data_IF_137509549145
#
_entry.id   IF_137509549145
#
_cell.length_a   1.000
_cell.length_b   1.000
_cell.length_c   1.000
_cell.angle_alpha   90.00
_cell.angle_beta   90.00
_cell.angle_gamma   90.00
#
_symmetry.space_group_name_H-M   'P 1'
#
loop_
_entity.id
_entity.type
_entity.pdbx_description
1 polymer ?
#
# COMPACT_ATOMS: atom_id res chain seq x y z
N UNK A 1 -38.67 23.30 -19.11
CA UNK A 1 -37.23 23.80 -19.04
C UNK A 1 -36.55 23.99 -18.35
N UNK A 2 -36.78 22.53 -17.11
CA UNK A 2 -36.06 22.39 -16.00
C UNK A 2 -34.56 22.13 -16.20
N UNK A 3 -33.53 23.52 -15.93
CA UNK A 3 -32.10 23.58 -16.21
C UNK A 3 -31.86 22.05 -15.47
N UNK A 4 -31.42 21.51 -15.81
CA UNK A 4 -30.18 20.05 -14.82
C UNK A 4 -28.55 20.87 -14.74
N UNK A 5 -28.49 20.80 -13.55
CA UNK A 5 -27.67 21.45 -13.09
C UNK A 5 -26.23 20.22 -13.38
N UNK A 6 -25.13 21.05 -13.20
CA UNK A 6 -24.03 20.27 -13.91
C UNK A 6 -23.58 18.96 -13.21
N UNK A 7 -23.53 18.01 -13.64
CA UNK A 7 -23.53 16.65 -13.27
C UNK A 7 -22.21 16.79 -12.70
N UNK A 8 -22.01 16.31 -11.43
CA UNK A 8 -20.92 16.13 -10.84
C UNK A 8 -20.15 14.49 -11.90
N UNK A 9 -18.73 14.49 -12.66
CA UNK A 9 -18.21 13.19 -13.19
C UNK A 9 -18.08 12.41 -12.30
N UNK A 10 -19.01 11.37 -12.18
CA UNK A 10 -18.88 10.41 -11.58
C UNK A 10 -17.43 9.76 -11.89
N UNK A 11 -16.59 9.80 -11.17
CA UNK A 11 -15.17 8.98 -11.01
C UNK A 11 -15.40 7.76 -11.64
N UNK A 12 -14.71 7.50 -12.56
CA UNK A 12 -14.96 6.31 -13.37
C UNK A 12 -14.06 4.74 -12.09
N UNK A 13 -13.01 5.25 -11.17
CA UNK A 13 -12.74 4.20 -10.55
C UNK A 13 -12.64 5.17 -9.15
N UNK A 14 -12.30 4.09 -8.03
CA UNK A 14 -12.53 4.35 -6.62
C UNK A 14 -11.17 5.03 -6.26
N UNK A 15 -9.99 4.57 -6.78
CA UNK A 15 -8.51 3.99 -6.11
C UNK A 15 -8.11 4.23 -7.65
N UNK A 16 -7.20 5.28 -7.87
CA UNK A 16 -5.92 5.53 -9.14
C UNK A 16 -4.54 5.59 -8.10
N UNK A 17 -3.84 3.93 -8.38
CA UNK A 17 -2.63 4.05 -7.87
C UNK A 17 -1.41 4.12 -9.07
N UNK A 18 -0.86 5.11 -8.27
CA UNK A 18 0.92 5.37 -9.65
C UNK A 18 2.03 5.00 -8.70
N UNK A 19 3.08 4.40 -9.36
CA UNK A 19 4.13 3.70 -9.15
C UNK A 19 4.94 2.37 -9.49
N UNK A 20 5.89 1.99 -9.68
CA UNK A 20 6.55 1.14 -10.19
C UNK A 20 6.28 -0.17 -9.49
N UNK A 21 5.32 -0.97 -10.46
CA UNK A 21 5.63 -2.67 -10.19
C UNK A 21 6.67 -3.06 -10.84
N UNK A 22 7.63 -4.36 -10.09
CA UNK A 22 8.60 -5.11 -10.72
C UNK A 22 8.20 -6.40 -10.76
N UNK A 23 8.83 -7.51 -11.47
CA UNK A 23 9.17 -8.54 -11.27
C UNK A 23 9.45 -9.29 -10.14
N UNK A 24 9.09 -10.23 -9.01
CA UNK A 24 10.01 -10.64 -8.34
C UNK A 24 10.37 -11.95 -7.98
N UNK A 25 11.24 -12.53 -7.81
CA UNK A 25 12.06 -13.44 -7.87
C UNK A 25 12.33 -14.00 -6.48
N UNK A 26 11.63 -15.40 -5.95
CA UNK A 26 11.74 -15.91 -4.86
C UNK A 26 12.35 -16.93 -4.94
N UNK A 27 12.92 -17.42 -3.93
CA UNK A 27 13.76 -18.77 -4.47
C UNK A 27 12.99 -19.78 -4.05
N UNK A 28 13.11 -21.04 -4.80
CA UNK A 28 12.39 -22.05 -4.46
C UNK A 28 12.58 -22.69 -3.58
N UNK A 29 13.58 -22.61 -2.82
CA UNK A 29 14.31 -23.45 -1.35
C UNK A 29 14.89 -22.12 -0.66
N UNK A 30 14.74 -22.38 0.90
CA UNK A 30 15.58 -21.25 1.73
C UNK A 30 17.44 -21.22 1.70
N UNK A 31 17.74 -19.90 1.24
CA UNK A 31 19.45 -20.11 1.37
C UNK A 31 19.26 -18.79 0.81
N UNK A 32 21.09 -17.97 0.70
CA UNK A 32 21.61 -17.14 0.03
C UNK A 32 21.15 -17.36 -1.48
N UNK A 33 21.10 -15.76 -2.28
CA UNK A 33 20.78 -15.70 -3.49
C UNK A 33 21.80 -16.31 -4.32
N UNK A 34 22.75 -16.35 -3.99
CA UNK A 34 23.94 -17.16 -4.68
C UNK A 34 24.04 -18.16 -4.50
N UNK A 35 23.25 -19.50 -3.42
CA UNK A 35 23.05 -20.82 -3.29
C UNK A 35 22.22 -21.41 -4.19
N UNK A 36 20.63 -20.87 -4.58
CA UNK A 36 19.82 -21.21 -4.55
C UNK A 36 19.76 -21.52 -5.98
N UNK A 37 18.94 -22.85 -6.55
CA UNK A 37 18.98 -23.15 -7.75
C UNK A 37 17.96 -23.21 -8.68
N UNK A 38 17.02 -22.25 -8.22
CA UNK A 38 15.55 -21.60 -9.22
C UNK A 38 14.96 -20.43 -8.29
N UNK A 39 14.48 -19.84 -9.12
CA UNK A 39 13.31 -18.84 -8.57
C UNK A 39 11.82 -18.97 -8.95
N UNK A 40 10.93 -19.19 -8.14
CA UNK A 40 9.51 -18.62 -8.82
C UNK A 40 9.50 -17.46 -9.03
N UNK A 41 8.86 -16.80 -9.78
CA UNK A 41 7.92 -15.45 -10.36
C UNK A 41 6.91 -15.17 -9.64
N UNK A 42 7.25 -14.04 -9.49
CA UNK A 42 5.19 -12.91 -8.64
C UNK A 42 5.90 -11.74 -9.29
N UNK A 43 5.39 -11.31 -8.73
CA UNK A 43 4.82 -9.53 -8.83
C UNK A 43 4.78 -8.92 -7.44
N UNK A 44 5.10 -7.79 -7.46
CA UNK A 44 5.33 -6.62 -6.41
C UNK A 44 5.58 -4.91 -6.68
N UNK A 45 5.22 -4.38 -5.87
CA UNK A 45 5.22 -3.01 -6.44
C UNK A 45 4.15 -2.19 -5.16
N UNK A 46 4.66 -1.42 -4.38
CA UNK A 46 3.75 -0.30 -3.29
C UNK A 46 2.62 -0.41 -3.63
N UNK A 47 2.52 0.57 -4.74
CA UNK A 47 1.49 1.07 -4.86
C UNK A 47 0.23 -0.17 -5.97
N UNK A 48 0.64 -0.81 -6.87
CA UNK A 48 0.56 -2.04 -7.73
C UNK A 48 -0.48 -2.95 -6.56
N UNK A 49 0.15 -3.60 -4.97
CA UNK A 49 -0.21 -4.11 -4.37
C UNK A 49 -1.70 -3.56 -3.35
N UNK A 50 -1.58 -2.48 -3.34
CA UNK A 50 -3.02 -1.42 -2.84
C UNK A 50 -3.77 -1.56 -3.52
N UNK A 51 -3.61 -1.34 -4.89
CA UNK A 51 -4.49 -1.42 -6.01
C UNK A 51 -5.27 -2.90 -6.07
N UNK A 52 -4.32 -4.11 -6.30
CA UNK A 52 -4.94 -5.65 -6.06
C UNK A 52 -5.71 -5.91 -4.98
N UNK A 53 -5.42 -5.45 -3.97
CA UNK A 53 -6.11 -5.53 -2.88
C UNK A 53 -7.41 -4.51 -2.69
N UNK A 54 -7.21 -4.05 -3.23
CA UNK A 54 -8.68 -3.27 -3.31
C UNK A 54 -9.74 -3.19 -4.23
N UNK A 55 -9.10 -3.64 -5.28
CA UNK A 55 -9.90 -4.77 -6.50
C UNK A 55 -10.18 -5.70 -6.25
N UNK A 56 -9.07 -6.76 -5.08
CA UNK A 56 -9.88 -7.72 -4.39
C UNK A 56 -11.25 -7.91 -3.06
N UNK A 57 -10.89 -6.20 -2.41
CA UNK A 57 -11.80 -6.47 -1.62
C UNK A 57 -13.11 -5.56 -2.32
N UNK A 58 -13.25 -5.50 -3.72
CA UNK A 58 -14.60 -4.89 -4.48
C UNK A 58 -14.67 -3.66 -4.87
N UNK A 59 -13.14 -2.57 -4.63
CA UNK A 59 -13.28 -1.49 -5.09
C UNK A 59 -12.66 -0.99 -6.78
N UNK A 60 -13.33 -0.26 -7.51
CA UNK A 60 -12.81 -0.12 -8.65
C UNK A 60 -11.53 0.63 -8.60
N UNK A 61 -10.24 -0.53 -8.90
CA UNK A 61 -9.01 0.37 -8.68
C UNK A 61 -8.47 0.39 -10.19
N UNK A 62 -7.82 1.49 -10.25
CA UNK A 62 -6.93 1.51 -11.18
C UNK A 62 -5.29 1.44 -11.35
N UNK A 63 -4.11 0.96 -12.35
CA UNK A 63 -2.70 0.95 -11.76
C UNK A 63 -2.36 1.44 -12.96
N UNK A 64 -1.73 3.21 -12.71
CA UNK A 64 -1.26 3.77 -13.96
C UNK A 64 0.56 3.78 -13.74
N UNK A 65 1.43 3.29 -14.67
CA UNK A 65 2.99 3.34 -14.88
C UNK A 65 3.40 2.86 -15.94
N UNK A 66 4.32 2.65 -15.92
CA UNK A 66 5.31 1.90 -17.69
C UNK A 66 6.01 0.91 -16.69
N UNK A 67 5.91 -0.09 -18.03
CA UNK A 67 6.98 -1.16 -18.02
C UNK A 67 7.96 -1.23 -19.73
N UNK A 68 8.35 -2.16 -19.49
CA UNK A 68 8.95 -2.21 -20.71
C UNK A 68 8.11 -2.99 -21.82
N UNK A 69 8.58 -3.21 -22.95
CA UNK A 69 7.59 -3.69 -24.32
C UNK A 69 8.94 -5.14 -23.91
N UNK A 70 8.60 -5.92 -22.98
CA UNK A 70 9.25 -7.38 -22.63
C UNK A 70 8.44 -8.53 -21.80
N UNK A 71 8.69 -9.61 -21.95
CA UNK A 71 7.82 -10.59 -21.19
C UNK A 71 7.51 -10.37 -19.77
N UNK A 72 8.32 -9.48 -18.64
CA UNK A 72 8.05 -8.73 -17.68
C UNK A 72 7.55 -7.45 -17.53
N UNK A 73 7.03 -7.18 -18.63
CA UNK A 73 5.83 -6.19 -18.40
C UNK A 73 4.43 -6.61 -19.04
N UNK A 74 4.71 -7.49 -19.81
CA UNK A 74 3.70 -8.37 -20.20
C UNK A 74 2.74 -9.28 -18.70
N UNK A 75 3.83 -9.81 -18.09
CA UNK A 75 3.65 -10.38 -17.15
C UNK A 75 2.62 -9.57 -16.01
N UNK A 76 3.62 -8.22 -15.96
CA UNK A 76 2.92 -7.50 -14.65
C UNK A 76 1.72 -7.21 -15.00
N UNK A 77 1.38 -6.31 -16.36
CA UNK A 77 0.32 -6.10 -16.86
C UNK A 77 -0.92 -7.08 -16.73
N UNK A 78 -1.04 -8.50 -16.89
CA UNK A 78 -2.11 -9.39 -16.92
C UNK A 78 -1.57 -9.92 -15.47
N UNK A 79 -0.78 -10.03 -14.94
CA UNK A 79 -0.85 -10.59 -12.95
C UNK A 79 -1.78 -9.68 -12.28
N UNK A 80 -1.43 -8.27 -12.62
CA UNK A 80 -2.34 -6.89 -11.83
C UNK A 80 -3.52 -6.95 -12.38
N UNK A 81 -3.86 -7.08 -13.82
CA UNK A 81 -5.10 -7.06 -14.30
C UNK A 81 -6.40 -8.03 -14.01
N UNK A 82 -5.48 -9.12 -13.59
CA UNK A 82 -6.01 -10.76 -12.98
C UNK A 82 -6.78 -10.45 -11.96
N UNK A 83 -6.19 -9.21 -10.78
CA UNK A 83 -7.22 -8.74 -9.59
C UNK A 83 -8.09 -8.13 -9.74
N UNK A 84 -8.44 -7.83 -10.92
CA UNK A 84 -9.51 -6.78 -11.40
C UNK A 84 -9.04 -5.17 -11.57
N UNK A 85 -7.63 -4.95 -11.78
CA UNK A 85 -7.23 -3.77 -11.72
C UNK A 85 -7.33 -3.23 -12.71
N UNK A 86 -7.87 -1.84 -13.23
CA UNK A 86 -7.57 -1.33 -14.66
C UNK A 86 -5.99 -1.01 -15.12
N UNK A 87 -6.10 -1.52 -16.00
CA UNK A 87 -4.36 -1.82 -16.25
C UNK A 87 -4.11 -0.45 -18.16
N UNK A 88 -5.08 -0.11 -18.52
CA UNK A 88 -5.33 0.91 -19.83
C UNK A 88 -4.73 1.62 -19.92
N UNK A 89 -4.20 2.45 -18.52
CA UNK A 89 -3.34 3.73 -18.52
C UNK A 89 -1.77 3.10 -18.25
N UNK A 90 -1.55 1.97 -18.61
CA UNK A 90 -0.16 1.48 -18.47
C UNK A 90 0.64 1.74 -19.47
N UNK A 91 1.30 2.41 -19.91
CA UNK A 91 2.32 2.41 -21.04
C UNK A 91 3.84 1.58 -21.66
N UNK A 92 4.01 1.47 -22.52
CA UNK A 92 4.97 0.49 -22.85
C UNK A 92 5.92 1.05 -23.27
N UNK A 93 7.50 0.84 -22.81
CA UNK A 93 8.71 1.77 -23.01
C UNK A 93 9.64 0.26 -23.55
N UNK A 94 9.46 1.07 -25.36
CA UNK A 94 10.92 0.03 -26.19
C UNK A 94 11.97 -0.11 -26.18
N UNK A 95 12.45 1.19 -25.34
CA UNK A 95 13.56 1.31 -25.19
C UNK A 95 14.66 0.80 -23.77
N UNK A 96 13.30 0.80 -22.63
CA UNK A 96 14.11 1.15 -21.24
C UNK A 96 13.21 -1.10 -20.67
N UNK A 97 14.05 -1.60 -19.91
CA UNK A 97 13.29 -2.53 -19.66
C UNK A 97 12.44 -2.56 -18.38
N UNK A 98 11.45 -3.54 -18.38
CA UNK A 98 10.50 -3.81 -16.74
C UNK A 98 11.86 -3.96 -15.65
N UNK A 99 11.33 -3.15 -14.55
CA UNK A 99 12.03 -3.07 -13.48
C UNK A 99 12.03 -5.15 -12.79
N UNK A 100 13.38 -5.50 -12.21
CA UNK A 100 13.13 -6.89 -11.34
C UNK A 100 13.74 -6.86 -10.10
N UNK A 101 13.01 -7.50 -9.13
CA UNK A 101 14.52 -7.59 -8.03
C UNK A 101 14.51 -8.94 -7.61
N UNK A 102 15.45 -9.78 -7.07
CA UNK A 102 15.50 -11.11 -6.24
C UNK A 102 15.68 -10.59 -4.58
N UNK A 103 14.65 -11.56 -4.05
CA UNK A 103 14.52 -11.31 -2.61
C UNK A 103 14.80 -12.76 -1.90
N UNK A 104 15.45 -13.03 -0.68
CA UNK A 104 15.77 -14.25 0.52
C UNK A 104 14.50 -14.60 0.71
N UNK A 105 13.85 -15.86 0.97
CA UNK A 105 12.72 -16.34 1.66
C UNK A 105 12.61 -16.02 3.03
N UNK A 106 13.98 -16.03 3.33
CA UNK A 106 13.96 -15.74 5.04
C UNK A 106 14.16 -14.02 5.02
N UNK A 107 13.18 -14.31 6.65
CA UNK A 107 12.74 -12.83 7.53
C UNK A 107 13.79 -11.91 7.80
N UNK A 108 13.15 -10.68 7.52
CA UNK A 108 13.78 -9.32 7.83
C UNK A 108 15.10 -9.38 8.47
N UNK A 109 14.69 -9.75 10.07
CA UNK A 109 15.37 -9.78 11.21
C UNK A 109 16.83 -11.15 11.13
N UNK A 110 17.31 -11.81 9.86
CA UNK A 110 17.94 -12.71 9.93
C UNK A 110 19.22 -12.07 8.88
N UNK A 111 20.45 -12.30 9.13
CA UNK A 111 21.54 -11.51 8.77
C UNK A 111 21.63 -12.22 7.01
N UNK A 112 20.79 -13.28 6.90
CA UNK A 112 20.58 -13.76 5.56
C UNK A 112 19.56 -12.92 4.83
N UNK A 113 18.92 -12.26 5.21
CA UNK A 113 17.93 -11.46 4.30
C UNK A 113 18.34 -10.40 3.17
N UNK A 114 18.31 -10.59 2.13
CA UNK A 114 19.52 -9.79 1.31
C UNK A 114 18.32 -9.63 0.03
N UNK A 115 18.18 -8.19 -0.59
CA UNK A 115 16.93 -7.96 -1.82
C UNK A 115 17.89 -7.14 -2.91
N UNK A 116 18.18 -8.09 -3.59
CA UNK A 116 18.74 -7.58 -4.78
C UNK A 116 18.04 -6.46 -6.19
N UNK A 117 17.89 -5.50 -6.41
CA UNK A 117 17.28 -4.59 -7.55
C UNK A 117 17.53 -4.09 -8.79
N UNK A 118 17.35 -4.65 -9.38
CA UNK A 118 17.67 -4.02 -10.87
C UNK A 118 16.15 -3.60 -11.31
N UNK A 119 16.55 -2.47 -10.96
CA UNK A 119 15.55 -0.97 -11.63
C UNK A 119 16.25 0.37 -12.00
N UNK A 120 17.35 0.37 -12.33
CA UNK A 120 18.40 1.45 -12.20
C UNK A 120 17.93 1.39 -14.08
N UNK A 121 17.40 2.91 -14.67
CA UNK A 121 16.90 3.43 -15.76
C UNK A 121 15.39 2.45 -16.76
N UNK A 122 14.94 1.73 -15.23
CA UNK A 122 13.61 0.46 -15.68
C UNK A 122 12.88 1.66 -16.44
N UNK A 123 11.45 1.46 -17.91
CA UNK A 123 10.15 2.00 -18.09
C UNK A 123 9.93 2.86 -16.82
N UNK A 124 9.48 2.38 -15.78
CA UNK A 124 8.85 3.37 -14.80
C UNK A 124 9.64 4.31 -14.06
N UNK A 125 10.80 4.11 -14.01
CA UNK A 125 12.06 5.36 -13.88
C UNK A 125 11.54 6.64 -14.59
N UNK A 126 11.40 6.34 -15.35
CA UNK A 126 11.25 7.19 -17.01
C UNK A 126 9.83 8.43 -16.52
N UNK A 127 8.77 7.48 -15.80
CA UNK A 127 7.47 8.31 -16.08
C UNK A 127 7.44 9.87 -15.48
N UNK A 128 6.81 10.64 -16.30
CA UNK A 128 7.12 12.07 -15.85
C UNK A 128 5.69 12.81 -16.09
N UNK A 129 5.33 14.06 -15.82
CA UNK A 129 4.28 15.01 -16.09
C UNK A 129 3.97 14.95 -18.06
N UNK A 130 5.03 14.68 -18.30
CA UNK A 130 5.11 15.03 -19.59
C UNK A 130 4.83 13.25 -20.96
N UNK A 131 4.82 12.41 -19.99
CA UNK A 131 4.36 11.21 -20.89
C UNK A 131 3.38 10.39 -19.94
N UNK A 132 2.77 10.52 -19.20
CA UNK A 132 1.49 10.18 -18.44
C UNK A 132 0.47 10.98 -18.86
N UNK A 133 -0.85 10.23 -18.72
CA UNK A 133 -2.18 11.22 -18.67
C UNK A 133 -2.39 11.46 -17.11
N UNK A 134 -2.65 12.66 -17.13
CA UNK A 134 -2.58 13.27 -15.89
C UNK A 134 -4.35 13.07 -15.40
N UNK A 135 -4.88 13.45 -16.59
CA UNK A 135 -6.43 13.40 -16.34
C UNK A 135 -6.81 11.52 -16.25
N UNK A 136 -6.27 11.28 -16.28
CA UNK A 136 -6.24 9.88 -15.83
C UNK A 136 -5.83 9.04 -14.33
N UNK A 137 -4.40 9.98 -14.33
CA UNK A 137 -4.58 9.86 -12.45
C UNK A 137 -5.12 10.85 -11.62
N UNK A 138 -5.97 11.54 -12.17
CA UNK A 138 -6.86 12.42 -11.38
C UNK A 138 -8.39 12.08 -11.65
N UNK A 139 -8.57 10.71 -12.05
CA UNK A 139 -10.42 9.84 -11.98
C UNK A 139 -10.30 9.60 -11.30
N UNK A 140 -9.99 9.19 -10.04
CA UNK A 140 -10.44 8.33 -8.63
C UNK A 140 -10.94 9.22 -7.54
N UNK A 141 -11.56 8.69 -6.66
CA UNK A 141 -12.03 9.33 -5.91
C UNK A 141 -10.77 9.72 -4.87
N UNK A 142 -9.45 8.14 -4.66
CA UNK A 142 -8.63 8.35 -4.26
C UNK A 142 -7.48 8.37 -5.06
N UNK A 143 -5.94 9.08 -5.01
CA UNK A 143 -4.98 8.96 -5.87
C UNK A 143 -3.90 8.42 -4.85
N UNK A 144 -3.82 7.56 -4.66
CA UNK A 144 -2.50 6.68 -3.44
C UNK A 144 -1.02 6.61 -4.98
N UNK A 145 -0.03 6.72 -3.87
CA UNK A 145 1.40 7.37 -4.15
C UNK A 145 2.17 6.84 -3.11
N UNK A 146 4.05 6.48 -3.14
CA UNK A 146 4.17 6.41 -2.24
C UNK A 146 5.71 7.31 -2.50
N UNK A 147 6.57 7.05 -1.70
CA UNK A 147 8.09 7.33 -1.75
C UNK A 147 9.10 7.11 -2.56
N UNK A 148 8.76 5.68 -2.72
CA UNK A 148 9.36 5.02 -4.12
C UNK A 148 9.20 5.67 -4.72
N UNK A 149 8.63 5.98 -5.71
CA UNK A 149 8.48 6.19 -7.09
C UNK A 149 8.96 7.88 -7.11
N UNK A 150 9.20 8.72 -5.97
CA UNK A 150 9.36 9.55 -6.36
C UNK A 150 11.40 9.58 -6.17
N UNK A 151 11.51 8.44 -5.65
CA UNK A 151 12.87 8.30 -5.66
C UNK A 151 13.34 8.05 -7.32
N UNK A 152 12.71 7.22 -8.04
CA UNK A 152 13.33 6.46 -8.92
C UNK A 152 13.80 7.51 -10.14
N UNK A 153 13.33 8.88 -9.74
CA UNK A 153 14.29 9.95 -10.61
C UNK A 153 13.50 11.53 -10.98
N UNK A 154 14.55 12.39 -10.68
CA UNK A 154 13.87 14.04 -11.01
C UNK A 154 12.57 13.82 -11.37
N UNK A 155 12.10 13.45 -13.14
CA UNK A 155 10.91 12.92 -13.30
C UNK A 155 9.68 12.65 -12.71
N UNK A 156 10.19 11.36 -11.82
CA UNK A 156 9.46 10.94 -11.10
C UNK A 156 8.72 11.99 -9.90
N UNK A 157 9.94 12.81 -9.56
CA UNK A 157 9.97 13.79 -8.43
C UNK A 157 9.11 14.78 -9.04
N UNK A 158 8.93 15.43 -9.60
CA UNK A 158 8.44 16.35 -10.58
C UNK A 158 6.91 15.46 -10.76
N UNK A 159 6.82 14.78 -11.36
CA UNK A 159 5.19 14.21 -11.20
C UNK A 159 4.32 13.98 -10.05
N UNK A 160 5.35 13.80 -9.09
CA UNK A 160 4.29 13.49 -7.59
C UNK A 160 4.48 14.91 -7.02
N UNK A 161 5.35 15.98 -7.09
CA UNK A 161 5.35 17.18 -7.32
C UNK A 161 3.82 17.75 -7.61
N UNK A 162 4.21 17.45 -8.93
CA UNK A 162 2.74 18.26 -9.71
C UNK A 162 1.04 17.31 -9.20
N UNK A 163 1.33 16.11 -8.66
CA UNK A 163 0.17 15.13 -8.07
C UNK A 163 -0.15 16.07 -6.48
N UNK A 164 0.73 15.94 -5.97
CA UNK A 164 0.54 16.34 -4.31
C UNK A 164 0.26 17.72 -3.99
N UNK A 165 0.54 18.35 -5.50
CA UNK A 165 0.14 20.13 -5.33
C UNK A 165 -1.44 20.10 -4.95
N UNK A 166 -1.63 21.28 -4.05
CA UNK A 166 -3.24 21.47 -4.13
C UNK A 166 -3.21 22.26 -4.76
N UNK A 167 -5.08 21.82 -5.36
CA UNK A 167 -5.18 21.98 -6.21
C UNK A 167 -6.80 21.76 -6.34
N UNK A 168 -7.54 22.71 -6.70
CA UNK A 168 -9.47 22.31 -6.70
C UNK A 168 -9.80 21.13 -7.75
N UNK A 169 -10.56 20.42 -6.97
CA UNK A 169 -11.12 19.50 -7.84
C UNK A 169 -9.95 18.28 -8.44
N UNK A 170 -9.11 18.25 -7.41
CA UNK A 170 -8.44 17.05 -7.55
C UNK A 170 -8.82 15.54 -6.62
N UNK A 171 -8.67 14.43 -6.76
CA UNK A 171 -8.56 13.46 -5.98
C UNK A 171 -7.97 13.89 -4.59
N UNK A 172 -8.37 12.55 -3.57
CA UNK A 172 -7.74 12.94 -2.50
C UNK A 172 -6.64 11.87 -2.87
N UNK A 173 -5.18 12.82 -2.18
CA UNK A 173 -4.14 12.30 -2.31
C UNK A 173 -3.98 11.38 -1.10
N UNK A 174 -3.77 10.51 -0.74
CA UNK A 174 -3.18 9.37 -0.18
C UNK A 174 -1.55 8.94 -0.62
N UNK A 175 -1.12 9.50 0.18
CA UNK A 175 0.61 9.46 0.06
C UNK A 175 1.28 8.04 1.35
N UNK A 176 1.91 6.71 1.15
CA UNK A 176 2.96 6.17 2.32
C UNK A 176 4.30 6.80 1.94
N UNK A 177 4.94 6.97 2.92
CA UNK A 177 6.35 7.49 3.38
C UNK A 177 6.71 6.68 2.30
N UNK A 178 7.27 5.29 2.86
CA UNK A 178 7.58 4.14 1.93
C UNK A 178 9.47 4.36 1.73
N UNK A 179 10.07 5.05 2.82
CA UNK A 179 11.36 5.30 3.22
C UNK A 179 11.90 3.93 2.43
N UNK A 180 13.21 4.28 1.63
CA UNK A 180 14.18 3.12 1.24
C UNK A 180 15.40 3.52 1.23
N UNK A 181 15.91 3.32 2.46
CA UNK A 181 17.30 4.18 2.26
C UNK A 181 18.19 3.67 1.19
N UNK A 182 18.24 2.73 0.66
CA UNK A 182 18.87 2.34 -0.34
C UNK A 182 18.72 2.90 -1.75
N UNK A 183 16.85 3.26 -2.23
CA UNK A 183 16.89 4.17 -2.93
C UNK A 183 17.43 5.99 -3.28
N UNK A 184 17.34 6.22 -1.80
CA UNK A 184 18.05 7.51 -1.64
C UNK A 184 19.69 7.44 -1.23
N UNK A 185 20.21 6.55 -1.42
CA UNK A 185 22.05 6.42 -0.89
C UNK A 185 22.65 7.53 -2.08
N UNK A 186 22.19 8.33 -2.60
CA UNK A 186 23.02 9.25 -3.87
C UNK A 186 22.24 10.28 -3.00
N UNK A 187 21.53 10.57 -2.63
CA UNK A 187 20.76 12.01 -2.38
C UNK A 187 20.53 12.34 -0.77
N UNK A 188 21.03 13.50 -0.31
CA UNK A 188 21.19 13.76 1.05
C UNK A 188 19.70 14.45 1.42
N UNK A 189 18.86 15.01 0.35
CA UNK A 189 17.53 15.56 0.38
C UNK A 189 16.30 14.92 0.31
N UNK A 190 17.17 13.38 0.05
CA UNK A 190 15.55 12.55 0.32
C UNK A 190 14.78 12.64 1.69
N UNK A 191 14.85 12.72 2.66
CA UNK A 191 13.99 12.50 3.29
C UNK A 191 13.41 13.95 3.88
N UNK A 192 14.04 15.43 2.98
CA UNK A 192 13.35 16.19 3.31
C UNK A 192 12.42 16.39 2.04
N UNK A 193 12.94 15.54 0.65
CA UNK A 193 11.47 15.61 -0.17
C UNK A 193 10.38 14.74 -0.13
N UNK A 194 10.65 13.68 0.74
CA UNK A 194 9.75 13.29 1.50
C UNK A 194 8.82 13.71 2.34
N UNK A 195 9.58 14.44 3.48
CA UNK A 195 8.47 15.50 3.78
C UNK A 195 8.05 16.33 3.28
N UNK A 196 8.47 16.97 2.38
CA UNK A 196 7.39 17.72 1.45
C UNK A 196 6.29 17.37 0.73
N UNK A 197 7.02 16.23 0.23
CA UNK A 197 5.54 15.46 -0.62
C UNK A 197 4.43 14.97 0.48
N UNK A 198 4.52 14.67 1.70
CA UNK A 198 4.05 14.56 2.60
C UNK A 198 3.17 15.41 3.35
N UNK A 199 3.50 16.40 3.54
CA UNK A 199 3.11 17.82 3.48
C UNK A 199 1.80 18.11 2.38
N UNK A 200 2.09 17.51 1.47
CA UNK A 200 1.01 18.14 0.20
C UNK A 200 0.11 17.18 0.00
N UNK A 201 0.15 16.20 0.91
CA UNK A 201 -1.16 15.07 0.79
C UNK A 201 -2.32 15.36 1.80
N UNK A 202 -3.38 14.46 1.34
CA UNK A 202 -3.97 14.35 2.22
C UNK A 202 -4.35 13.38 3.54
N UNK A 203 -4.12 12.05 3.13
CA UNK A 203 -3.95 10.95 3.90
C UNK A 203 -2.45 11.09 3.76
N UNK A 204 -1.59 10.72 4.96
CA UNK A 204 -0.20 10.28 5.05
C UNK A 204 -0.05 8.79 6.12
N UNK A 205 0.65 7.99 5.24
CA UNK A 205 1.00 6.98 6.18
C UNK A 205 2.36 6.28 6.49
N UNK A 206 2.91 6.36 7.91
CA UNK A 206 3.90 6.40 7.97
C UNK A 206 4.76 5.55 8.99
N UNK A 207 5.51 4.74 9.23
CA UNK A 207 5.95 4.14 10.18
C UNK A 207 6.47 5.14 11.39
N UNK A 208 6.49 4.39 12.36
CA UNK A 208 7.33 5.47 13.44
C UNK A 208 9.04 5.37 13.52
N UNK A 209 8.89 3.79 13.18
CA UNK A 209 10.33 3.72 12.77
C UNK A 209 11.23 3.97 11.83
N UNK A 210 9.95 4.27 10.76
CA UNK A 210 10.57 5.00 9.28
C UNK A 210 10.68 6.72 9.17
N UNK A 211 10.01 7.16 10.25
CA UNK A 211 9.60 8.68 10.86
C UNK A 211 11.33 8.75 11.25
N UNK A 212 11.44 8.00 12.60
CA UNK A 212 12.84 8.21 13.12
C UNK A 212 14.09 7.73 11.90
N UNK A 213 14.57 6.84 11.29
CA UNK A 213 15.23 6.44 10.24
C UNK A 213 15.31 7.59 8.75
N UNK A 214 13.99 8.15 8.48
CA UNK A 214 14.12 9.19 7.43
C UNK A 214 14.15 10.89 8.15
N UNK A 215 13.63 10.95 8.85
CA UNK A 215 13.17 12.47 9.56
C UNK A 215 14.43 12.82 11.14
N UNK A 216 14.55 11.95 11.86
CA UNK A 216 15.45 11.70 13.23
C UNK A 216 14.33 12.28 14.02
N UNK A 217 12.62 12.44 13.47
CA UNK A 217 12.05 12.41 14.56
C UNK A 217 12.01 11.12 15.42
N UNK A 218 12.03 11.40 17.07
CA UNK A 218 12.49 11.08 18.02
C UNK A 218 10.89 11.47 19.11
N UNK A 219 10.62 10.27 19.41
CA UNK A 219 9.60 10.84 20.94
C UNK A 219 8.06 9.99 20.62
N UNK A 220 8.08 9.16 19.08
CA UNK A 220 6.77 8.71 19.12
C UNK A 220 5.68 9.47 17.70
N UNK A 221 4.78 9.12 18.18
CA UNK A 221 3.78 9.37 16.89
C UNK A 221 3.11 10.93 17.31
N UNK A 222 2.93 11.40 18.25
CA UNK A 222 3.03 13.00 18.98
C UNK A 222 3.74 13.69 18.33
N UNK A 223 5.33 13.65 18.26
CA UNK A 223 5.53 13.76 18.13
C UNK A 223 6.28 14.31 16.18
N UNK A 224 5.84 12.84 15.94
CA UNK A 224 5.17 13.13 14.10
C UNK A 224 4.24 14.09 13.84
N UNK A 225 3.13 13.99 14.40
CA UNK A 225 2.48 15.09 14.21
C UNK A 225 2.65 16.25 14.48
N UNK A 226 3.06 16.45 15.28
CA UNK A 226 3.81 17.97 15.69
C UNK A 226 4.73 18.09 14.00
N UNK A 227 5.35 17.55 13.94
CA UNK A 227 6.50 17.70 12.54
C UNK A 227 5.80 17.77 10.99
N UNK A 228 4.49 17.17 11.37
CA UNK A 228 3.47 16.93 10.32
C UNK A 228 1.82 17.27 10.05
N UNK A 229 1.83 18.63 10.87
CA UNK A 229 0.69 19.25 10.50
C UNK A 229 -0.28 19.15 9.71
N UNK A 230 0.34 19.22 8.47
CA UNK A 230 -0.29 19.78 7.19
C UNK A 230 -1.56 18.67 6.60
N UNK A 231 -1.38 17.27 6.82
CA UNK A 231 -1.88 16.61 6.69
C UNK A 231 -2.82 16.41 7.43
N UNK A 232 -4.75 16.45 6.22
CA UNK A 232 -5.87 16.48 6.87
C UNK A 232 -5.92 14.73 8.04
N UNK A 233 -5.44 13.95 7.86
CA UNK A 233 -5.42 12.55 7.91
C UNK A 233 -3.85 12.33 8.45
N UNK A 234 -3.39 12.07 9.17
CA UNK A 234 -1.90 11.27 9.62
C UNK A 234 -1.92 9.95 10.48
N UNK A 235 -1.39 8.57 9.47
CA UNK A 235 -1.52 7.69 10.17
C UNK A 235 -0.48 7.55 10.36
N UNK A 236 0.11 7.02 11.91
CA UNK A 236 1.59 6.32 12.38
C UNK A 236 1.48 4.83 12.81
N UNK A 237 1.71 3.85 11.87
CA UNK A 237 1.69 2.66 12.03
C UNK A 237 2.72 2.05 12.89
N UNK A 238 2.72 1.58 14.20
CA UNK A 238 3.77 0.95 15.28
C UNK A 238 4.04 -1.05 14.91
N UNK A 239 3.81 -1.22 13.96
CA UNK A 239 4.03 -3.19 13.82
C UNK A 239 3.05 -3.34 14.89
N UNK A 240 3.61 -4.26 15.30
CA UNK A 240 2.92 -5.29 16.30
C UNK A 240 2.16 -4.23 18.02
N UNK A 241 2.72 -2.83 17.93
CA UNK A 241 1.91 -1.99 18.60
C UNK A 241 0.54 -0.81 18.38
N UNK A 242 0.47 -1.72 16.91
CA UNK A 242 -0.85 -1.08 16.62
C UNK A 242 -0.94 0.27 15.70
N UNK A 243 -1.62 1.11 15.48
CA UNK A 243 -1.69 2.01 15.01
C UNK A 243 -2.32 3.42 15.34
N UNK A 244 -2.21 4.53 15.10
CA UNK A 244 -2.58 5.90 15.59
C UNK A 244 -2.83 6.75 14.22
N UNK A 245 -4.22 7.18 14.37
CA UNK A 245 -4.52 8.16 13.15
C UNK A 245 -4.39 9.43 14.24
N UNK A 246 -4.06 10.51 13.34
CA UNK A 246 -4.27 12.05 14.07
C UNK A 246 -5.38 12.51 12.93
N UNK A 247 -6.53 13.47 13.00
CA UNK A 247 -7.58 13.96 12.19
C UNK A 247 -7.69 15.25 13.25
N UNK A 248 -9.28 15.90 12.28
CA UNK A 248 -9.68 17.41 12.81
C UNK A 248 -10.37 16.86 14.50
N UNK A 249 -10.87 16.15 14.56
CA UNK A 249 -11.55 15.71 15.62
C UNK A 249 -10.05 15.04 16.91
N UNK A 250 -9.24 14.67 16.43
CA UNK A 250 -8.50 14.51 17.54
C UNK A 250 -7.40 13.28 16.98
N UNK A 251 -6.73 12.46 18.50
CA UNK A 251 -6.03 11.46 18.44
C UNK A 251 -6.89 9.93 18.15
N UNK A 252 -6.88 8.73 17.39
CA UNK A 252 -7.79 7.77 17.57
C UNK A 252 -6.72 6.75 17.27
N UNK A 253 -6.72 5.71 18.63
CA UNK A 253 -5.49 4.31 18.56
C UNK A 253 -5.93 3.54 18.64
N UNK A 254 -5.82 2.52 17.65
CA UNK A 254 -6.39 0.60 17.17
C UNK A 254 -5.08 -0.13 17.84
N UNK A 255 -5.43 -0.97 18.72
CA UNK A 255 -3.99 -1.97 18.96
C UNK A 255 -4.07 -3.28 17.46
N UNK A 256 -2.84 -3.50 17.66
CA UNK A 256 -2.64 -4.69 16.47
C UNK A 256 -3.07 -6.04 17.21
N UNK A 257 -4.10 -6.83 16.55
CA UNK A 257 -4.57 -7.69 16.39
C UNK A 257 -3.04 -8.69 16.64
N UNK A 258 -3.08 -9.89 17.39
CA UNK A 258 -2.28 -10.87 17.28
C UNK A 258 -2.20 -11.63 16.23
N UNK A 259 -1.37 -11.97 15.22
CA UNK A 259 -1.17 -12.51 14.19
C UNK A 259 0.28 -13.72 14.28
N UNK A 260 -0.04 -14.72 13.80
CA UNK A 260 0.49 -15.89 13.58
C UNK A 260 1.42 -15.79 11.96
N UNK A 261 2.36 -15.21 12.14
CA UNK A 261 3.25 -14.60 11.06
C UNK A 261 3.84 -15.96 10.28
N UNK A 262 3.56 -15.80 9.05
CA UNK A 262 4.06 -16.52 8.12
C UNK A 262 4.54 -16.15 7.21
N UNK A 263 4.71 -14.60 6.42
CA UNK A 263 5.41 -13.82 6.06
C UNK A 263 5.29 -12.45 6.45
N UNK A 264 6.27 -11.65 6.59
CA UNK A 264 6.32 -10.52 6.48
C UNK A 264 6.32 -8.90 5.85
N UNK A 265 5.85 -9.94 4.26
CA UNK A 265 5.92 -8.96 3.72
C UNK A 265 4.83 -8.38 2.58
N UNK A 266 4.82 -7.44 2.67
CA UNK A 266 3.24 -6.83 2.00
C UNK A 266 2.29 -5.81 3.14
N UNK A 267 2.78 -6.33 4.25
CA UNK A 267 1.87 -5.51 5.82
C UNK A 267 1.39 -4.38 5.72
N UNK A 268 2.64 -2.99 5.46
CA UNK A 268 2.10 -2.03 5.19
C UNK A 268 1.37 -1.57 3.64
N UNK A 269 1.41 -2.05 2.77
CA UNK A 269 0.75 -1.78 1.51
C UNK A 269 -0.54 -2.65 2.18
N UNK A 270 -1.16 -3.53 2.75
CA UNK A 270 -2.68 -4.08 2.93
C UNK A 270 -2.98 -3.49 4.24
N UNK A 271 -2.31 -2.65 4.78
CA UNK A 271 -2.75 -1.72 5.86
C UNK A 271 -3.49 -0.86 5.51
N UNK A 272 -2.71 -0.45 4.61
CA UNK A 272 -3.10 1.04 3.65
C UNK A 272 -3.92 0.52 2.84
N UNK A 273 -4.14 -0.40 1.80
CA UNK A 273 -5.56 -1.12 1.43
C UNK A 273 -6.84 -0.93 1.82
N UNK A 274 -6.51 -1.28 3.21
CA UNK A 274 -7.90 -1.68 4.06
C UNK A 274 -8.19 -0.43 4.93
N UNK A 275 -7.13 0.16 5.35
CA UNK A 275 -7.66 1.87 5.96
C UNK A 275 -8.65 2.35 4.59
N UNK A 276 -7.94 2.31 3.41
CA UNK A 276 -8.53 3.31 2.65
C UNK A 276 -9.74 2.66 1.62
N UNK A 277 -9.98 1.71 1.62
CA UNK A 277 -11.27 0.65 1.56
C UNK A 277 -12.60 1.17 2.41
N UNK A 278 -12.36 1.38 3.65
CA UNK A 278 -12.83 1.80 4.95
C UNK A 278 -13.09 3.51 5.30
N UNK A 279 -11.85 4.11 3.94
CA UNK A 279 -12.33 5.55 3.76
C UNK A 279 -13.22 5.87 2.87
N UNK A 280 -13.55 5.41 1.63
CA UNK A 280 -14.30 5.20 0.30
C UNK A 280 -15.62 4.72 1.03
N UNK A 281 -15.55 3.91 2.34
CA UNK A 281 -16.99 3.99 2.58
C UNK A 281 -17.26 4.61 3.50
N UNK A 282 -16.88 5.68 3.60
CA UNK A 282 -16.88 6.95 5.11
C UNK A 282 -17.08 6.36 6.18
N UNK A 283 -16.29 5.09 7.03
CA UNK A 283 -16.01 5.12 7.93
C UNK A 283 -15.78 5.88 9.18
N UNK A 284 -16.10 5.74 10.26
CA UNK A 284 -15.44 6.29 11.57
C UNK A 284 -13.56 5.65 11.47
N UNK A 285 -12.84 6.72 11.69
CA UNK A 285 -11.20 6.53 12.02
C UNK A 285 -10.59 5.57 12.21
N UNK A 286 -11.41 5.27 13.50
CA UNK A 286 -11.16 3.62 14.18
C UNK A 286 -11.82 2.75 13.64
N UNK A 287 -12.73 2.58 13.10
CA UNK A 287 -12.91 1.53 12.18
C UNK A 287 -12.06 1.34 10.84
N UNK A 288 -11.74 2.26 10.44
CA UNK A 288 -10.35 2.34 9.11
C UNK A 288 -9.49 1.54 10.08
N UNK A 289 -9.00 2.19 10.63
CA UNK A 289 -7.91 1.75 11.69
C UNK A 289 -7.96 -0.04 11.59
N UNK A 290 -8.78 -0.39 12.02
CA UNK A 290 -9.32 -1.94 12.60
C UNK A 290 -9.37 -2.43 11.10
N UNK A 291 -10.11 -1.90 10.31
CA UNK A 291 -9.57 -2.19 8.85
C UNK A 291 -8.27 -2.66 7.99
N UNK A 292 -7.56 -1.54 8.31
CA UNK A 292 -6.13 -1.36 7.73
C UNK A 292 -5.25 -2.81 8.57
N UNK A 293 -5.56 -3.09 9.73
CA UNK A 293 -4.88 -4.05 10.80
C UNK A 293 -5.53 -5.69 10.32
N UNK A 294 -6.52 -5.69 9.78
CA UNK A 294 -7.25 -6.76 9.46
C UNK A 294 -6.61 -7.15 7.82
N UNK A 295 -6.27 -6.47 7.44
CA UNK A 295 -5.46 -6.95 5.69
C UNK A 295 -4.65 -6.80 6.04
N UNK A 296 -3.56 -6.06 6.78
CA UNK A 296 -2.05 -6.36 7.49
C UNK A 296 -1.67 -8.07 8.10
N UNK A 297 -3.17 -8.54 8.85
CA UNK A 297 -3.05 -9.43 9.65
C UNK A 297 -3.26 -10.67 8.15
N UNK A 298 -4.08 -10.18 7.07
CA UNK A 298 -4.27 -10.97 6.27
C UNK A 298 -2.91 -11.51 4.97
N UNK A 299 -2.15 -10.66 5.02
CA UNK A 299 -0.61 -10.60 4.59
C UNK A 299 0.09 -10.98 5.36
N UNK A 300 0.19 -11.07 6.52
CA UNK A 300 1.31 -11.41 7.89
C UNK A 300 0.83 -13.49 7.50
N UNK A 301 -0.41 -13.73 7.53
CA UNK A 301 -0.83 -14.92 8.21
C UNK A 301 -1.16 -16.05 6.49
N UNK A 302 -0.78 -15.57 5.44
CA UNK A 302 -0.30 -15.95 3.93
C UNK A 302 0.75 -16.55 3.45
N UNK A 303 1.23 -17.22 2.61
CA UNK A 303 2.04 -16.77 1.33
C UNK A 303 1.88 -15.87 0.68
N UNK A 304 2.95 -15.14 0.61
CA UNK A 304 3.21 -13.77 -0.35
C UNK A 304 2.56 -12.38 -0.57
N UNK A 305 2.50 -11.54 -1.27
CA UNK A 305 2.56 -10.13 -0.82
C UNK A 305 1.03 -9.94 -1.10
N UNK A 306 0.33 -10.51 -2.03
CA UNK A 306 -1.31 -10.37 -2.01
C UNK A 306 -2.36 -11.63 -2.16
N UNK A 307 -2.38 -11.86 -1.10
CA UNK A 307 -3.48 -12.85 -0.27
C UNK A 307 -4.50 -11.99 -0.62
N UNK A 308 -5.88 -12.86 -0.48
CA UNK A 308 -7.27 -12.19 -1.10
C UNK A 308 -7.65 -11.73 0.40
N UNK A 309 -8.27 -10.30 0.45
CA UNK A 309 -9.11 -9.93 2.17
C UNK A 309 -10.49 -11.06 2.06
N UNK A 310 -10.48 -10.73 3.72
CA UNK A 310 -11.65 -11.28 4.24
C UNK A 310 -12.92 -10.45 3.66
N UNK A 311 -13.77 -11.69 3.40
CA UNK A 311 -14.93 -10.91 3.13
C UNK A 311 -15.46 -9.99 3.62
N UNK A 312 -16.69 -8.85 3.28
CA UNK A 312 -16.62 -7.76 3.75
C UNK A 312 -17.80 -8.02 5.01
N UNK A 313 -18.63 -9.15 5.30
CA UNK A 313 -19.29 -9.38 6.14
C UNK A 313 -18.31 -9.70 7.28
N UNK A 314 -17.61 -10.64 7.57
CA UNK A 314 -16.37 -10.39 8.23
C UNK A 314 -15.86 -10.00 8.30
N UNK A 315 -15.18 -8.91 7.78
CA UNK A 315 -14.59 -7.74 8.46
C UNK A 315 -15.06 -7.08 9.15
N UNK A 316 -16.66 -6.13 8.87
CA UNK A 316 -17.57 -5.87 9.59
C UNK A 316 -17.83 -6.05 10.64
N UNK A 317 -18.20 -7.48 10.70
CA UNK A 317 -18.10 -8.13 11.97
C UNK A 317 -16.96 -8.41 13.10
N UNK A 318 -15.92 -8.40 12.64
CA UNK A 318 -14.74 -8.05 13.36
C UNK A 318 -14.11 -6.77 14.03
N UNK A 319 -14.22 -5.81 13.36
CA UNK A 319 -14.35 -4.58 13.69
C UNK A 319 -15.66 -3.80 14.22
N UNK A 320 -16.61 -4.46 14.36
CA UNK A 320 -17.76 -4.14 15.24
C UNK A 320 -17.33 -4.88 16.55
N UNK A 321 -16.52 -5.66 16.78
CA UNK A 321 -16.06 -5.73 18.31
C UNK A 321 -15.49 -4.55 19.35
N UNK A 322 -16.28 -5.47 20.76
CA UNK A 322 -15.90 -4.22 21.33
C UNK A 322 -14.33 -3.86 21.48
N UNK A 323 -14.17 -2.92 22.08
CA UNK A 323 -12.39 -2.46 22.62
C UNK A 323 -11.66 -3.96 23.26
N UNK A 324 -12.10 -4.67 24.42
CA UNK A 324 -11.52 -5.33 24.90
C UNK A 324 -11.57 -6.80 24.26
N UNK A 325 -12.71 -7.18 23.70
CA UNK A 325 -12.82 -8.01 21.80
C UNK A 325 -11.82 -8.09 21.21
N UNK A 326 -11.15 -6.89 20.13
CA UNK A 326 -10.43 -6.17 19.62
C UNK A 326 -9.01 -6.76 20.21
N UNK A 327 -8.66 -6.16 21.37
CA UNK A 327 -7.61 -6.38 21.82
C UNK A 327 -6.85 -7.24 22.20
N UNK A 328 -7.80 -8.96 21.88
CA UNK A 328 -7.57 -10.17 22.33
C UNK A 328 -7.43 -10.49 21.39
N UNK A 329 -7.33 -10.40 19.77
CA UNK A 329 -8.05 -10.58 18.70
C UNK A 329 -6.61 -11.55 18.28
N UNK A 330 -6.84 -13.08 17.99
CA UNK A 330 -5.63 -13.83 17.73
C UNK A 330 -5.90 -14.43 15.97
N UNK A 331 -5.63 -13.67 14.96
CA UNK A 331 -5.48 -14.43 13.71
C UNK A 331 -4.31 -14.95 13.45
N UNK A 332 -4.91 -16.47 13.02
CA UNK A 332 -3.52 -17.29 12.19
C UNK A 332 -4.25 -17.76 10.59
N UNK A 333 -3.34 -18.61 10.06
CA UNK A 333 -3.47 -18.77 8.72
C UNK A 333 -4.97 -19.25 7.92
N UNK A 334 -5.36 -18.68 7.11
CA UNK A 334 -6.23 -18.94 6.46
C UNK A 334 -7.56 -18.61 7.17
N UNK A 335 -7.53 -17.53 8.18
CA UNK A 335 -8.77 -16.81 9.33
C UNK A 335 -9.67 -15.99 8.06
N UNK A 336 -8.91 -15.51 7.04
CA UNK A 336 -9.88 -14.92 6.40
C UNK A 336 -10.38 -15.39 5.08
N UNK A 337 -10.50 -16.94 4.91
CA UNK A 337 -10.83 -17.90 3.89
C UNK A 337 -12.60 -17.75 4.57
N UNK A 338 -13.17 -17.89 3.64
CA UNK A 338 -15.21 -17.54 4.12
C UNK A 338 -15.76 -18.58 5.11
N UNK A 339 -16.41 -17.88 6.18
CA UNK A 339 -17.57 -18.89 6.82
C UNK A 339 -17.87 -19.88 5.48
N UNK A 340 -17.34 -21.07 5.41
CA UNK A 340 -17.86 -22.41 5.01
C UNK A 340 -19.23 -22.61 6.13
N UNK A 341 -19.43 -22.18 7.17
CA UNK A 341 -20.69 -22.64 7.93
C UNK A 341 -21.75 -21.65 8.78
N UNK A 342 -22.91 -21.50 7.04
CA UNK A 342 -23.89 -21.05 7.57
C UNK A 342 -24.60 -22.14 7.00
N UNK A 343 -24.10 -23.81 6.96
CA UNK A 343 -25.08 -24.88 7.33
C UNK A 343 -24.56 -24.98 9.01
N UNK A 344 -25.03 -24.81 9.75
CA UNK A 344 -25.48 -25.05 10.69
C UNK A 344 -24.21 -26.07 12.25
N UNK A 345 -23.47 -25.97 12.86
CA UNK A 345 -23.50 -25.85 14.30
C UNK A 345 -22.52 -24.80 15.07
N UNK A 346 -23.51 -25.06 16.13
CA UNK A 346 -22.74 -24.08 17.43
C UNK A 346 -21.64 -24.55 17.79
N UNK A 347 -20.53 -24.01 18.49
CA UNK A 347 -19.78 -24.08 19.45
C UNK A 347 -18.79 -23.30 19.55
N UNK A 348 -17.72 -22.89 20.74
CA UNK A 348 -18.07 -22.57 22.13
C UNK A 348 -17.22 -22.08 22.81
N UNK A 349 -17.59 -20.87 23.52
CA UNK A 349 -16.86 -20.21 23.90
C UNK A 349 -16.19 -21.50 25.19
N UNK A 350 -15.09 -20.79 25.69
CA UNK A 350 -14.87 -21.06 26.98
C UNK A 350 -13.10 -21.00 27.17
N UNK A 351 -12.95 -20.04 27.83
CA UNK A 351 -11.79 -19.49 28.76
C UNK A 351 -11.62 -20.27 29.86
N UNK A 352 -10.24 -20.36 30.44
CA UNK A 352 -10.24 -20.51 31.76
C UNK A 352 -9.82 -19.41 32.44
#
# INVERSE_FOLDING_TARGET
>A
MTATGPAVPTSANDVVALGESMVTFRPTVPGRLADVPSFDRGIGGAESNVACVLAAAGHRAAWVSRVGADGFGDHLVEAIGAYGVDTSAVRRDLHRPTGIYFRTAGDRATAAHEVAYYRAGSAASAMSTANLDLDALRSGRILHLSGITAALSAGCLDLLRELTAPRAGRPLVSFDVNYRPGLWSGSAEGPDVLLELARGADIVFVGDDEAEDAWGITGGPDAIRDALPEPALLVVKRGADGAIAYDADGRHEEPSPRVDVVAAVGAGDAFAAGFLSATLRELPVAERLRHGHLWAAVALTEPGDLAAPPSRARADRLVGLDAASWGTLHLGPGWAAADAADSGAAEEVRTP
#
